data_IF_500447915869
#
_entry.id   IF_500447915869
#
_cell.length_a   1.000
_cell.length_b   1.000
_cell.length_c   1.000
_cell.angle_alpha   90.00
_cell.angle_beta   90.00
_cell.angle_gamma   90.00
#
_symmetry.space_group_name_H-M   'P 1'
#
loop_
_entity.id
_entity.type
_entity.pdbx_description
1 polymer ?
#
# COMPACT_ATOMS: atom_id res chain seq x y z
N UNK A 1 26.18 -6.55 6.33
CA UNK A 1 25.48 -5.31 6.73
C UNK A 1 24.07 -5.59 6.05
N UNK A 2 22.87 -5.68 7.07
CA UNK A 2 21.67 -6.39 6.09
C UNK A 2 21.44 -4.65 4.89
N UNK A 3 21.69 -4.73 3.56
CA UNK A 3 21.10 -4.12 3.45
C UNK A 3 19.85 -3.44 3.33
N UNK A 4 19.86 -1.84 4.42
CA UNK A 4 18.25 -1.43 4.16
C UNK A 4 17.45 -1.85 3.69
N UNK A 5 16.65 -2.33 3.28
CA UNK A 5 15.78 -2.71 2.61
C UNK A 5 14.78 -1.31 2.18
N UNK A 6 13.69 -1.45 1.84
CA UNK A 6 12.82 -0.05 1.96
C UNK A 6 12.73 0.94 3.53
N UNK A 7 13.48 0.39 4.55
CA UNK A 7 12.97 0.90 5.47
C UNK A 7 13.39 2.74 5.50
N UNK A 8 13.09 3.58 6.08
CA UNK A 8 13.69 4.70 6.49
C UNK A 8 13.92 4.62 7.97
N UNK A 9 14.93 5.03 8.64
CA UNK A 9 14.91 5.31 9.96
C UNK A 9 14.68 6.83 10.77
N UNK A 10 13.94 6.67 11.20
CA UNK A 10 12.94 8.26 11.74
C UNK A 10 14.06 8.38 12.89
N UNK A 11 14.13 10.36 12.76
CA UNK A 11 15.04 10.99 13.14
C UNK A 11 14.31 11.72 14.30
N UNK A 12 14.89 11.85 15.44
CA UNK A 12 14.64 12.84 16.42
C UNK A 12 15.93 14.33 16.55
N UNK A 13 15.69 15.36 16.33
CA UNK A 13 16.64 16.66 16.83
C UNK A 13 17.86 15.97 16.05
N UNK A 14 17.98 15.13 14.55
CA UNK A 14 19.16 14.85 14.07
C UNK A 14 19.83 13.72 14.01
N UNK A 15 19.20 13.07 14.88
CA UNK A 15 19.22 11.68 15.53
C UNK A 15 18.58 10.51 15.05
N UNK A 16 19.28 9.25 14.67
CA UNK A 16 18.57 7.97 15.08
C UNK A 16 17.39 7.60 16.55
N UNK A 17 16.42 7.89 16.05
CA UNK A 17 15.33 7.59 17.30
C UNK A 17 15.06 6.04 17.23
N UNK A 18 15.83 5.44 16.90
CA UNK A 18 16.21 3.74 16.98
C UNK A 18 14.17 3.37 16.39
N UNK A 19 13.39 4.13 15.86
CA UNK A 19 12.27 3.34 15.29
C UNK A 19 12.60 3.52 13.53
N UNK A 20 12.16 2.89 12.41
CA UNK A 20 12.31 2.80 11.03
C UNK A 20 10.56 2.80 10.79
N UNK A 21 10.24 2.99 9.74
CA UNK A 21 9.12 2.46 8.63
C UNK A 21 9.55 2.53 6.95
N UNK A 22 8.78 1.69 6.71
CA UNK A 22 8.81 1.19 4.81
C UNK A 22 8.27 2.62 3.91
N UNK A 23 9.69 2.56 3.62
CA UNK A 23 8.97 3.90 2.78
C UNK A 23 8.79 3.74 1.30
N UNK A 24 7.20 3.33 1.71
CA UNK A 24 6.86 3.08 0.20
C UNK A 24 6.70 3.99 -0.82
N UNK A 25 6.89 5.03 -0.81
CA UNK A 25 7.19 5.83 -1.79
C UNK A 25 8.69 5.56 -2.82
N UNK A 26 9.64 5.23 -1.97
CA UNK A 26 11.07 4.70 -2.58
C UNK A 26 11.20 3.70 -2.76
N UNK A 27 10.21 2.26 -2.64
CA UNK A 27 10.03 1.13 -3.13
C UNK A 27 9.20 0.90 -4.35
N UNK A 28 8.15 1.90 -4.41
CA UNK A 28 7.22 2.22 -5.66
C UNK A 28 7.96 2.84 -6.91
N UNK A 29 8.63 3.80 -6.55
CA UNK A 29 9.89 4.67 -7.56
C UNK A 29 11.09 3.86 -7.78
N UNK A 30 11.03 2.62 -6.95
CA UNK A 30 12.81 2.39 -7.58
C UNK A 30 12.31 1.10 -8.46
N UNK A 31 11.32 0.22 -7.34
CA UNK A 31 10.83 -1.18 -8.23
C UNK A 31 9.58 -1.24 -8.76
N UNK A 32 8.91 0.04 -8.49
CA UNK A 32 7.83 -0.66 -9.49
C UNK A 32 7.53 0.30 -11.07
N UNK A 33 8.72 1.04 -11.15
CA UNK A 33 8.82 1.72 -12.57
C UNK A 33 8.09 1.25 -13.80
N UNK A 34 7.69 2.24 -14.48
CA UNK A 34 7.09 1.42 -15.88
C UNK A 34 6.03 0.29 -16.00
N UNK A 35 6.27 -0.61 -16.44
CA UNK A 35 4.98 -1.42 -16.59
C UNK A 35 4.51 -2.23 -15.73
N UNK A 36 4.62 -2.11 -14.35
CA UNK A 36 3.77 -2.53 -13.57
C UNK A 36 2.62 -2.49 -13.27
N UNK A 37 2.49 -0.31 -13.73
CA UNK A 37 1.07 -0.09 -13.48
C UNK A 37 0.02 -0.71 -14.60
N UNK A 38 0.75 -0.99 -15.46
CA UNK A 38 -0.04 -1.11 -16.66
C UNK A 38 -0.15 -3.08 -16.76
N UNK A 39 0.62 -3.80 -16.18
CA UNK A 39 -0.06 -4.97 -16.06
C UNK A 39 -1.16 -5.07 -14.94
N UNK A 40 -1.07 -4.58 -14.11
CA UNK A 40 -2.05 -4.36 -13.13
C UNK A 40 -3.55 -4.00 -13.46
N UNK A 41 -3.58 -3.00 -14.81
CA UNK A 41 -4.92 -2.68 -15.52
C UNK A 41 -5.16 -3.93 -16.13
N UNK A 42 -4.18 -4.22 -17.11
CA UNK A 42 -4.40 -5.04 -17.99
C UNK A 42 -5.04 -6.63 -17.99
N UNK A 43 -4.61 -7.13 -16.69
CA UNK A 43 -5.28 -8.18 -16.05
C UNK A 43 -6.39 -8.18 -14.93
N UNK A 44 -6.24 -6.78 -14.58
CA UNK A 44 -7.37 -6.21 -13.68
C UNK A 44 -7.40 -6.81 -12.21
N UNK A 45 -6.06 -7.63 -12.00
CA UNK A 45 -6.23 -8.06 -10.29
C UNK A 45 -6.56 -6.88 -9.46
N UNK A 46 -6.93 -5.94 -10.10
CA UNK A 46 -7.27 -4.55 -8.78
C UNK A 46 -8.48 -3.92 -8.64
N UNK A 47 -9.43 -4.20 -9.92
CA UNK A 47 -10.34 -3.79 -9.93
C UNK A 47 -11.20 -3.02 -9.11
N UNK A 48 -11.37 -3.14 -7.78
CA UNK A 48 -11.89 -2.33 -6.92
C UNK A 48 -10.81 -1.23 -6.34
N UNK A 49 -9.74 -1.73 -6.39
CA UNK A 49 -8.86 -0.61 -6.04
C UNK A 49 -8.74 0.63 -7.10
N UNK A 50 -9.11 0.34 -8.87
CA UNK A 50 -9.22 1.21 -9.48
C UNK A 50 -10.68 1.60 -9.78
N UNK A 51 -11.68 1.43 -9.62
CA UNK A 51 -13.00 1.62 -9.91
C UNK A 51 -13.33 2.35 -8.41
N UNK A 52 -13.49 1.51 -7.70
CA UNK A 52 -13.77 2.46 -6.06
C UNK A 52 -12.94 2.05 -4.49
N UNK A 53 -11.93 3.23 -5.15
CA UNK A 53 -10.46 2.93 -3.97
C UNK A 53 -10.97 2.84 -2.44
N UNK A 54 -10.05 2.65 -1.72
CA UNK A 54 -9.76 2.81 -0.10
C UNK A 54 -10.30 4.23 0.03
N UNK A 55 -11.46 4.16 1.08
CA UNK A 55 -11.24 5.46 1.64
C UNK A 55 -10.17 6.24 2.53
N UNK A 56 -10.14 7.26 2.59
CA UNK A 56 -9.32 7.65 3.48
C UNK A 56 -9.40 8.47 5.34
N UNK A 57 -9.26 7.55 6.04
CA UNK A 57 -9.54 8.01 7.52
C UNK A 57 -8.96 9.50 7.51
N UNK A 58 -9.08 10.52 7.94
CA UNK A 58 -8.92 11.70 8.40
C UNK A 58 -9.19 12.11 9.38
N UNK A 59 -8.56 12.92 10.40
CA UNK A 59 -8.15 13.40 11.81
C UNK A 59 -9.38 14.93 11.59
N UNK A 60 -10.27 15.35 11.85
CA UNK A 60 -10.85 16.76 12.25
C UNK A 60 -11.32 16.95 13.58
N UNK A 61 -10.65 17.89 14.02
CA UNK A 61 -10.49 18.31 15.24
C UNK A 61 -9.80 17.09 16.35
N UNK A 62 -10.79 16.77 17.11
CA UNK A 62 -10.71 15.26 17.83
C UNK A 62 -11.61 13.69 17.25
N UNK A 63 -12.23 13.81 16.51
CA UNK A 63 -13.07 12.74 15.54
C UNK A 63 -12.38 12.06 14.67
N UNK A 64 -12.79 11.55 14.18
CA UNK A 64 -11.94 10.52 13.42
C UNK A 64 -13.40 10.48 12.18
N UNK A 65 -12.81 10.79 11.11
CA UNK A 65 -13.60 11.15 9.47
C UNK A 65 -13.15 10.00 8.33
N UNK A 66 -14.03 9.63 7.70
CA UNK A 66 -13.75 9.23 5.95
C UNK A 66 -14.20 10.07 5.05
N UNK A 67 -12.97 10.41 4.41
CA UNK A 67 -13.15 11.09 3.09
C UNK A 67 -13.59 9.61 2.03
N UNK A 68 -14.38 9.87 1.47
CA UNK A 68 -15.19 8.71 0.43
C UNK A 68 -14.79 9.28 -1.09
N UNK A 69 -14.27 9.88 -1.35
CA UNK A 69 -13.92 10.63 -2.78
C UNK A 69 -12.83 10.39 -3.46
N UNK A 70 -12.19 9.43 -3.44
CA UNK A 70 -10.69 8.97 -2.98
C UNK A 70 -10.50 9.07 -4.96
N UNK A 71 -9.46 9.74 -5.23
CA UNK A 71 -9.56 9.76 -7.11
C UNK A 71 -8.86 8.02 -7.47
N UNK A 72 -9.12 7.75 -8.25
CA UNK A 72 -8.85 6.28 -8.59
C UNK A 72 -6.56 6.56 -9.06
N UNK A 73 -6.53 5.48 -8.54
CA UNK A 73 -4.92 5.72 -8.39
C UNK A 73 -4.39 5.22 -10.48
N UNK A 74 -3.66 6.24 -10.43
CA UNK A 74 -3.45 6.41 -12.02
C UNK A 74 -1.60 5.82 -12.17
N UNK A 75 -0.86 5.55 -11.62
CA UNK A 75 0.33 5.20 -11.09
C UNK A 75 0.67 4.26 -10.20
N UNK A 76 1.81 3.80 -9.93
CA UNK A 76 1.86 2.69 -9.35
C UNK A 76 2.19 2.90 -7.89
N UNK A 77 2.85 4.14 -7.81
CA UNK A 77 3.15 5.57 -6.28
C UNK A 77 1.33 5.50 -5.88
N UNK A 78 0.73 6.01 -5.94
CA UNK A 78 -1.03 6.25 -5.73
C UNK A 78 -1.24 5.13 -5.69
N UNK A 79 -1.28 3.43 -6.66
CA UNK A 79 -1.60 2.49 -6.43
C UNK A 79 -1.15 1.43 -5.31
N UNK A 80 0.02 1.88 -4.61
CA UNK A 80 1.16 1.81 -3.56
C UNK A 80 0.48 1.83 -2.50
N UNK A 81 0.15 3.46 -2.49
CA UNK A 81 -0.36 4.29 -1.84
C UNK A 81 -1.79 3.57 -1.10
N UNK A 82 -2.68 3.10 -1.93
CA UNK A 82 -3.95 2.48 -1.55
C UNK A 82 -4.03 1.29 -0.95
N UNK A 83 -2.95 0.05 -1.08
CA UNK A 83 -2.49 -0.86 -1.19
C UNK A 83 -2.27 -0.52 1.04
N UNK A 84 -1.33 0.75 0.81
CA UNK A 84 -1.07 0.91 2.13
C UNK A 84 -2.52 1.05 2.96
N UNK A 85 -3.38 2.64 2.50
CA UNK A 85 -4.91 2.57 3.28
C UNK A 85 -5.78 1.24 3.24
N UNK A 86 -5.66 0.23 2.66
CA UNK A 86 -6.25 -0.80 2.58
C UNK A 86 -5.54 -1.88 4.09
N UNK A 87 -4.38 -1.98 4.02
CA UNK A 87 -4.34 -2.45 5.20
C UNK A 87 -4.68 -1.76 6.14
N UNK A 88 -4.31 -0.29 6.48
CA UNK A 88 -4.37 0.70 7.37
C UNK A 88 -6.37 0.24 7.76
N UNK A 89 -6.87 0.64 6.80
CA UNK A 89 -8.35 0.74 7.44
C UNK A 89 -8.36 -0.73 7.62
N UNK A 90 -8.04 -2.00 7.36
CA UNK A 90 -8.33 -3.40 8.14
C UNK A 90 -8.18 -3.08 9.69
N UNK A 91 -7.11 -2.69 10.12
CA UNK A 91 -6.77 -2.36 11.96
C UNK A 91 -7.35 -1.38 12.42
N UNK A 92 -7.81 -0.12 11.64
CA UNK A 92 -8.42 0.75 12.40
C UNK A 92 -10.36 0.99 12.94
N UNK A 93 -10.38 -0.32 12.33
CA UNK A 93 -12.19 -0.93 13.07
C UNK A 93 -12.75 -0.34 12.65
N UNK A 94 -12.76 0.94 12.00
CA UNK A 94 -13.81 1.61 11.76
C UNK A 94 -15.25 1.30 10.81
N UNK A 95 -15.00 -0.14 10.14
CA UNK A 95 -15.90 -0.43 9.38
C UNK A 95 -16.84 -1.30 10.01
N UNK A 96 -16.65 -1.72 10.79
CA UNK A 96 -17.78 -3.32 11.62
C UNK A 96 -18.76 -2.83 11.56
N UNK A 97 -19.55 -3.22 10.63
CA UNK A 97 -20.98 -3.36 9.98
C UNK A 97 -21.18 -2.91 9.38
N UNK A 98 -20.26 -2.65 7.99
CA UNK A 98 -20.01 -1.23 7.04
C UNK A 98 -21.15 -2.31 5.69
N UNK A 99 -22.08 -1.31 5.32
CA UNK A 99 -23.09 -2.50 3.97
C UNK A 99 -21.97 -2.52 3.02
N UNK A 100 -20.69 -2.21 2.95
CA UNK A 100 -19.91 -2.53 1.99
C UNK A 100 -19.09 -3.64 2.04
N UNK A 101 -19.67 -4.27 2.83
CA UNK A 101 -18.07 -5.91 2.96
C UNK A 101 -18.04 -6.44 1.87
N UNK A 102 -18.46 -6.74 1.42
CA UNK A 102 -18.15 -7.17 0.07
C UNK A 102 -16.68 -6.40 -1.22
N UNK A 103 -17.23 -5.44 -0.92
CA UNK A 103 -15.89 -4.54 -1.54
C UNK A 103 -14.83 -4.32 -0.52
N UNK A 104 -14.85 -4.52 0.93
CA UNK A 104 -13.99 -4.46 1.41
C UNK A 104 -12.94 -5.71 1.62
N UNK A 105 -13.58 -6.81 1.15
CA UNK A 105 -13.06 -8.05 1.19
C UNK A 105 -12.26 -7.97 -0.67
N UNK A 106 -12.95 -7.56 -0.78
CA UNK A 106 -12.56 -7.15 -2.76
C UNK A 106 -10.97 -6.31 -2.34
N UNK A 107 -11.05 -5.24 -1.94
CA UNK A 107 -9.84 -4.42 -1.75
C UNK A 107 -8.97 -5.33 -0.67
N UNK A 108 -8.98 -5.96 -0.05
CA UNK A 108 -7.57 -6.83 0.62
C UNK A 108 -7.31 -7.98 -0.13
N UNK A 109 -8.22 -8.64 -0.51
CA UNK A 109 -7.97 -9.41 -2.01
C UNK A 109 -6.61 -9.19 -2.84
N UNK A 110 -7.68 -8.22 -3.52
CA UNK A 110 -7.13 -7.23 -4.41
C UNK A 110 -5.91 -6.52 -4.11
N UNK A 111 -5.22 -5.95 -2.72
CA UNK A 111 -4.51 -5.62 -2.01
C UNK A 111 -3.27 -6.39 -2.26
N UNK A 112 -3.54 -7.77 -1.35
CA UNK A 112 -2.48 -9.04 -1.36
C UNK A 112 -1.91 -9.20 -3.25
N UNK A 113 -2.93 -9.39 -4.14
CA UNK A 113 -2.58 -9.88 -5.44
C UNK A 113 -1.53 -8.71 -5.93
N UNK A 114 -1.97 -7.04 -5.95
CA UNK A 114 -0.80 -6.20 -6.09
C UNK A 114 0.58 -6.46 -4.97
N UNK A 115 0.37 -6.65 -4.22
CA UNK A 115 1.58 -7.05 -3.35
C UNK A 115 2.69 -8.39 -4.06
N UNK A 116 2.16 -9.27 -4.24
CA UNK A 116 2.63 -10.82 -4.91
C UNK A 116 3.18 -10.29 -6.12
N UNK A 117 2.09 -9.80 -7.43
CA UNK A 117 2.65 -8.64 -8.25
C UNK A 117 4.01 -8.14 -8.31
N UNK A 118 4.15 -7.30 -7.36
CA UNK A 118 5.05 -6.02 -7.01
C UNK A 118 6.39 -7.03 -6.56
N UNK A 119 6.22 -8.26 -6.60
CA UNK A 119 7.79 -9.04 -6.17
C UNK A 119 8.58 -8.86 -7.22
N UNK A 120 7.37 -9.77 -8.30
CA UNK A 120 7.97 -9.98 -9.10
C UNK A 120 9.08 -8.48 -10.35
N UNK A 121 8.59 -7.28 -9.85
CA UNK A 121 9.20 -6.21 -10.28
C UNK A 121 10.48 -5.75 -9.65
N UNK A 122 10.45 -6.36 -8.18
CA UNK A 122 11.66 -6.14 -7.53
C UNK A 122 12.32 -7.24 -6.59
N UNK A 123 13.80 -7.84 -7.37
CA UNK A 123 14.22 -9.29 -7.17
C UNK A 123 14.51 -9.07 -6.03
N UNK A 124 15.37 -7.87 -5.59
CA UNK A 124 15.82 -7.95 -4.01
C UNK A 124 14.68 -8.42 -3.09
N UNK A 125 13.51 -7.95 -3.34
CA UNK A 125 13.03 -7.83 -2.13
C UNK A 125 11.58 -8.95 -2.25
N UNK A 126 11.71 -10.38 -3.39
CA UNK A 126 11.31 -11.25 -3.68
C UNK A 126 12.58 -12.03 -3.02
N UNK A 127 13.83 -12.25 -3.29
CA UNK A 127 14.85 -12.81 -3.10
C UNK A 127 15.18 -13.12 -1.46
N UNK A 128 14.68 -11.84 -0.67
CA UNK A 128 14.38 -11.92 0.76
C UNK A 128 13.38 -12.50 1.40
N UNK A 129 12.27 -12.52 0.77
CA UNK A 129 10.98 -13.22 0.63
C UNK A 129 11.26 -14.61 0.50
N UNK A 130 11.35 -14.91 -0.45
CA UNK A 130 11.54 -16.39 -0.95
C UNK A 130 12.67 -17.39 -0.10
N UNK A 131 13.32 -16.54 1.42
CA UNK A 131 14.53 -16.99 1.90
C UNK A 131 16.14 -17.73 1.36
N UNK A 132 16.13 -17.02 -0.06
CA UNK A 132 17.58 -16.78 -0.64
C UNK A 132 18.13 -15.78 -0.42
N UNK A 133 19.40 -16.52 0.25
CA UNK A 133 20.64 -15.91 1.17
C UNK A 133 21.91 -15.36 0.53
#
# INVERSE_FOLDING_TARGET
MKENGFCRIMEKNGKPSGNFYVDWNRYAKECLSGKFYDEVISTSIAETIITNPPSKQVCWGHSLDWKKNIKSPSNSQELIGAVCRIRNNLFHGGKSGDVDHDRNDNLVREGIQVLLLSLVYCENVRHVFEGNY
#
